data_IF_315320621706
#
_entry.id   IF_315320621706
#
_cell.length_a   1.000
_cell.length_b   1.000
_cell.length_c   1.000
_cell.angle_alpha   90.00
_cell.angle_beta   90.00
_cell.angle_gamma   90.00
#
_symmetry.space_group_name_H-M   'P 1'
#
loop_
_entity.id
_entity.type
_entity.pdbx_description
1 polymer ?
#
# COMPACT_ATOMS: atom_id res chain seq x y z
N UNK A 1 41.70 0.40 10.72
CA UNK A 1 41.52 1.95 10.68
C UNK A 1 41.79 2.34 9.47
N UNK A 2 41.33 1.70 8.46
CA UNK A 2 41.39 1.94 6.91
C UNK A 2 40.05 2.64 5.88
N UNK A 3 39.11 2.63 6.46
CA UNK A 3 37.48 3.68 6.07
C UNK A 3 37.81 4.66 5.56
N UNK A 4 38.99 5.39 5.75
CA UNK A 4 38.92 7.31 5.79
C UNK A 4 40.23 7.49 4.81
N UNK A 5 40.79 6.40 4.68
CA UNK A 5 41.71 6.69 3.27
C UNK A 5 40.62 6.14 1.64
N UNK A 6 40.34 4.88 1.79
CA UNK A 6 39.52 4.67 0.93
C UNK A 6 38.29 5.55 0.53
N UNK A 7 37.58 6.20 1.33
CA UNK A 7 36.57 7.25 0.59
C UNK A 7 37.07 8.23 0.30
N UNK A 8 38.72 8.75 0.96
CA UNK A 8 39.49 10.21 0.32
C UNK A 8 39.64 9.55 -1.38
N UNK A 9 40.35 8.62 -1.48
CA UNK A 9 40.22 7.94 -2.91
C UNK A 9 39.22 7.93 -3.99
N UNK A 10 37.91 7.23 -3.33
CA UNK A 10 36.78 7.64 -4.28
C UNK A 10 36.41 9.06 -4.28
N UNK A 11 36.22 9.96 -3.75
CA UNK A 11 35.67 11.24 -3.87
C UNK A 11 37.33 11.88 -5.18
N UNK A 12 38.23 11.49 -4.95
CA UNK A 12 39.25 11.99 -6.16
C UNK A 12 38.89 11.30 -7.24
N UNK A 13 38.49 10.39 -7.39
CA UNK A 13 38.86 9.50 -8.73
C UNK A 13 36.70 9.95 -9.36
N UNK A 14 35.89 10.40 -8.34
CA UNK A 14 34.48 11.17 -8.68
C UNK A 14 34.93 12.28 -8.90
N UNK A 15 36.01 13.47 -9.02
CA UNK A 15 35.96 14.74 -9.22
C UNK A 15 36.39 14.88 -11.09
N UNK A 16 36.51 13.74 -12.00
CA UNK A 16 35.99 13.65 -13.08
C UNK A 16 35.01 12.97 -14.01
N UNK A 17 33.96 12.88 -12.65
CA UNK A 17 32.69 12.64 -13.56
C UNK A 17 32.07 13.61 -12.30
N UNK A 18 31.75 14.88 -12.94
CA UNK A 18 30.69 16.11 -12.87
C UNK A 18 29.51 15.75 -13.41
N UNK A 19 28.87 14.52 -12.55
CA UNK A 19 27.25 14.71 -12.26
C UNK A 19 27.25 15.28 -11.51
N UNK A 20 26.65 16.53 -11.54
CA UNK A 20 26.24 17.17 -10.04
C UNK A 20 25.21 16.79 -9.89
N UNK A 21 25.54 16.32 -8.28
CA UNK A 21 23.40 15.73 -7.72
C UNK A 21 22.36 16.27 -7.86
N UNK A 22 21.88 16.92 -8.96
CA UNK A 22 20.56 17.43 -9.12
C UNK A 22 19.53 17.34 -8.55
N UNK A 23 19.22 18.42 -7.65
CA UNK A 23 17.84 18.38 -7.61
C UNK A 23 17.28 17.22 -6.07
N UNK A 24 18.33 17.78 -5.21
CA UNK A 24 17.62 17.77 -3.82
C UNK A 24 15.96 18.22 -3.68
N UNK A 25 15.62 19.35 -4.01
CA UNK A 25 13.96 19.75 -4.31
C UNK A 25 12.98 18.96 -4.68
N UNK A 26 13.59 18.71 -5.91
CA UNK A 26 12.62 17.56 -6.88
C UNK A 26 12.09 15.92 -6.59
N UNK A 27 13.45 15.37 -5.85
CA UNK A 27 13.12 14.09 -5.26
C UNK A 27 12.51 14.06 -4.23
N UNK A 28 12.64 15.08 -3.25
CA UNK A 28 11.95 15.45 -2.08
C UNK A 28 10.36 16.05 -2.33
N UNK A 29 9.71 15.88 -3.25
CA UNK A 29 8.45 16.57 -3.65
C UNK A 29 7.86 15.44 -4.36
N UNK A 30 8.95 14.63 -5.06
CA UNK A 30 7.56 12.97 -5.15
C UNK A 30 7.29 12.24 -3.80
N UNK A 31 8.28 12.33 -3.05
CA UNK A 31 7.86 11.25 -1.77
C UNK A 31 6.44 12.55 -0.88
N UNK A 32 6.65 13.74 -0.53
CA UNK A 32 5.39 14.72 -0.59
C UNK A 32 4.16 14.42 -1.21
N UNK A 33 4.19 14.26 -2.32
CA UNK A 33 3.25 13.89 -3.35
C UNK A 33 2.12 12.51 -2.46
N UNK A 34 3.44 11.56 -2.53
CA UNK A 34 2.75 9.94 -1.52
C UNK A 34 2.19 10.76 -0.34
N UNK A 35 3.11 11.16 0.62
CA UNK A 35 2.54 12.00 1.78
C UNK A 35 1.32 12.18 1.98
N UNK A 36 0.88 13.38 1.10
CA UNK A 36 -0.19 13.79 0.59
C UNK A 36 -1.21 13.33 -0.31
N UNK A 37 -0.87 12.48 -0.45
CA UNK A 37 -2.12 11.27 -1.46
C UNK A 37 -2.51 12.31 -2.67
N UNK A 38 -1.50 12.87 -3.36
CA UNK A 38 -1.49 13.31 -4.61
C UNK A 38 -1.19 12.55 -5.61
N UNK A 39 -2.85 11.63 -5.99
CA UNK A 39 -2.38 10.46 -6.86
C UNK A 39 -2.33 11.03 -8.10
N UNK A 40 -2.70 12.33 -8.39
CA UNK A 40 -2.50 12.60 -10.13
C UNK A 40 -1.20 12.76 -10.44
N UNK A 41 -0.03 13.34 -9.49
CA UNK A 41 1.25 13.69 -9.48
C UNK A 41 1.90 12.35 -9.58
N UNK A 42 1.59 11.09 -8.69
CA UNK A 42 1.66 9.60 -8.79
C UNK A 42 1.86 9.26 -10.10
N UNK A 43 -0.02 9.55 -10.61
CA UNK A 43 -0.24 8.65 -11.46
C UNK A 43 1.47 9.10 -13.18
N UNK A 44 1.01 10.45 -13.03
CA UNK A 44 2.13 10.79 -13.77
C UNK A 44 3.81 10.55 -14.19
N UNK A 45 4.09 10.51 -12.54
CA UNK A 45 5.57 9.64 -12.57
C UNK A 45 5.48 8.17 -12.91
N UNK A 46 4.68 7.51 -12.50
CA UNK A 46 4.60 6.30 -12.83
C UNK A 46 4.37 6.24 -14.50
N UNK A 47 3.71 7.02 -15.28
CA UNK A 47 3.36 6.84 -16.69
C UNK A 47 4.80 7.54 -17.41
N UNK A 48 5.36 8.17 -16.84
CA UNK A 48 6.20 9.08 -17.08
C UNK A 48 8.21 7.38 -16.94
N UNK A 49 7.57 6.68 -16.21
CA UNK A 49 8.91 5.71 -15.87
C UNK A 49 10.26 6.45 -14.70
N UNK A 50 9.47 7.41 -14.44
CA UNK A 50 10.83 8.50 -13.56
C UNK A 50 11.41 7.79 -12.53
N UNK A 51 10.89 6.36 -12.13
CA UNK A 51 11.85 5.86 -11.14
C UNK A 51 12.92 4.98 -11.52
N UNK A 52 12.50 5.01 -13.32
CA UNK A 52 14.13 3.99 -13.83
C UNK A 52 14.96 4.76 -14.59
N UNK A 53 14.32 6.53 -14.57
CA UNK A 53 15.36 8.17 -14.90
C UNK A 53 16.59 8.30 -14.79
N UNK A 54 17.66 7.74 -15.60
CA UNK A 54 19.02 7.76 -15.26
C UNK A 54 19.67 8.81 -14.73
N UNK A 55 18.62 10.20 -15.07
CA UNK A 55 19.36 11.42 -14.79
C UNK A 55 18.90 11.78 -13.15
N UNK A 56 20.26 11.88 -12.23
CA UNK A 56 20.22 12.11 -11.28
C UNK A 56 20.52 10.58 -10.23
N UNK A 57 19.95 9.36 -10.40
CA UNK A 57 19.99 8.40 -9.57
C UNK A 57 21.81 8.06 -9.52
N UNK A 58 22.18 8.12 -8.37
CA UNK A 58 23.57 7.29 -8.11
C UNK A 58 23.52 6.06 -8.14
N UNK A 59 25.54 5.61 -8.83
CA UNK A 59 25.44 4.21 -8.50
C UNK A 59 26.01 3.93 -7.73
N UNK A 60 25.08 2.86 -6.78
CA UNK A 60 25.51 2.27 -5.76
C UNK A 60 25.33 0.90 -5.77
N UNK A 61 25.20 0.49 -6.87
CA UNK A 61 25.98 -1.05 -7.37
C UNK A 61 26.75 -1.18 -9.09
N UNK A 62 27.64 -2.45 -8.93
CA UNK A 62 27.95 -2.11 -10.73
C UNK A 62 26.79 -2.91 -11.21
N UNK A 63 26.42 -3.65 -10.82
CA UNK A 63 24.60 -4.20 -11.35
C UNK A 63 23.72 -3.43 -11.63
N UNK A 64 23.33 -3.57 -12.05
CA UNK A 64 22.21 -2.44 -12.80
C UNK A 64 20.89 -2.53 -12.01
N UNK A 65 20.28 -3.85 -11.92
CA UNK A 65 18.89 -4.15 -11.46
C UNK A 65 19.17 -3.73 -9.56
N UNK A 66 20.46 -4.31 -8.55
CA UNK A 66 20.75 -4.16 -7.61
C UNK A 66 20.92 -2.60 -7.52
N UNK A 67 21.52 -1.84 -8.41
CA UNK A 67 21.65 -0.63 -8.36
C UNK A 67 20.14 -0.17 -7.97
N UNK A 68 19.21 -0.57 -8.57
CA UNK A 68 17.63 0.46 -8.19
C UNK A 68 17.19 -0.80 -6.98
N UNK A 69 17.52 -1.82 -6.62
CA UNK A 69 17.16 -2.48 -5.66
C UNK A 69 17.60 -1.34 -4.50
N UNK A 70 18.91 -0.73 -4.26
CA UNK A 70 19.13 0.01 -3.21
C UNK A 70 18.46 1.08 -3.23
N UNK A 71 18.27 1.97 -4.81
CA UNK A 71 17.24 3.19 -4.49
C UNK A 71 15.62 2.47 -3.94
N UNK A 72 15.03 1.19 -4.41
CA UNK A 72 13.72 1.12 -4.02
C UNK A 72 13.95 1.11 -2.58
N UNK A 73 14.81 0.79 -2.09
CA UNK A 73 15.00 0.82 -0.09
C UNK A 73 14.84 2.01 0.10
N UNK A 74 16.05 2.98 -0.40
CA UNK A 74 15.94 4.71 -0.08
C UNK A 74 14.35 5.26 0.18
N UNK A 75 13.93 4.73 -1.40
CA UNK A 75 12.80 5.45 -1.64
C UNK A 75 11.69 5.04 -0.39
N UNK A 76 11.24 3.83 -0.50
CA UNK A 76 10.51 3.14 0.52
C UNK A 76 10.49 3.37 2.41
N UNK A 77 12.09 3.40 2.61
CA UNK A 77 12.26 4.20 3.92
C UNK A 77 11.83 5.71 4.14
N UNK A 78 12.34 6.70 3.03
CA UNK A 78 11.45 8.01 2.73
C UNK A 78 9.92 8.05 2.69
N UNK A 79 9.65 7.52 2.05
CA UNK A 79 7.89 7.38 2.15
C UNK A 79 7.71 7.02 3.29
N UNK A 80 7.84 5.83 4.16
CA UNK A 80 7.61 5.14 5.36
C UNK A 80 7.35 6.34 6.72
N UNK A 81 8.49 7.13 6.40
CA UNK A 81 8.84 8.51 7.25
C UNK A 81 8.23 9.75 7.17
N UNK A 82 7.90 10.06 5.75
CA UNK A 82 7.12 10.72 5.82
C UNK A 82 5.82 10.93 5.83
N UNK A 83 5.23 9.69 6.02
CA UNK A 83 3.49 8.93 5.89
C UNK A 83 3.27 8.96 7.08
N UNK A 84 4.38 8.56 8.01
CA UNK A 84 4.13 8.90 9.49
C UNK A 84 4.37 9.98 9.66
N UNK A 85 5.00 11.11 9.46
CA UNK A 85 5.09 12.67 9.54
C UNK A 85 3.77 12.96 9.38
N UNK A 86 3.56 12.42 8.33
CA UNK A 86 1.64 13.37 8.11
C UNK A 86 0.35 12.49 8.55
N UNK A 87 0.92 11.68 9.59
CA UNK A 87 -0.50 10.85 10.47
C UNK A 87 -0.29 9.49 10.08
N UNK A 88 0.10 8.63 9.19
CA UNK A 88 -0.09 7.31 9.20
C UNK A 88 0.68 6.80 10.22
N UNK A 89 0.07 5.46 11.15
CA UNK A 89 0.32 4.94 12.39
C UNK A 89 1.47 3.93 12.23
N UNK A 90 2.61 3.98 12.81
CA UNK A 90 4.13 3.63 12.92
C UNK A 90 3.64 2.45 12.59
N UNK A 91 2.93 1.59 13.15
CA UNK A 91 3.12 0.20 13.12
C UNK A 91 2.60 -0.37 11.31
N UNK A 92 1.73 0.53 11.30
CA UNK A 92 0.85 0.63 10.01
C UNK A 92 1.96 0.57 8.33
N UNK A 93 2.75 1.58 8.90
CA UNK A 93 3.80 2.28 7.87
C UNK A 93 4.57 1.39 8.00
N UNK A 94 5.26 1.21 9.10
CA UNK A 94 6.55 0.06 8.79
C UNK A 94 6.07 -1.66 8.73
N UNK A 95 5.20 -2.42 8.67
CA UNK A 95 4.48 -3.82 8.07
C UNK A 95 4.25 -3.36 6.43
N UNK A 96 4.17 -2.33 6.41
CA UNK A 96 3.85 -1.92 4.34
C UNK A 96 5.11 -2.00 4.07
N UNK A 97 6.17 -0.96 4.85
CA UNK A 97 7.86 -1.24 4.41
C UNK A 97 8.23 -2.59 4.86
N UNK A 98 8.15 -3.25 5.25
CA UNK A 98 8.38 -4.79 5.34
C UNK A 98 7.84 -5.64 4.76
N UNK A 99 6.81 -5.57 4.05
CA UNK A 99 6.23 -6.34 3.15
C UNK A 99 7.07 -5.78 1.57
N UNK A 100 6.89 -4.99 1.52
CA UNK A 100 7.45 -4.67 0.10
C UNK A 100 9.06 -4.68 -0.25
N UNK A 101 9.79 -4.78 1.20
CA UNK A 101 11.21 -5.16 0.52
C UNK A 101 11.44 -6.46 0.99
N UNK A 102 10.86 -7.30 1.57
CA UNK A 102 11.19 -8.51 1.13
C UNK A 102 10.54 -9.07 0.20
N UNK A 103 9.65 -8.53 -0.99
CA UNK A 103 9.47 -8.91 -2.18
C UNK A 103 10.49 -8.26 -3.17
N UNK A 104 11.22 -7.53 -2.46
CA UNK A 104 13.22 -7.18 -3.63
C UNK A 104 14.10 -8.56 -3.82
N UNK A 105 13.68 -9.31 -2.52
CA UNK A 105 14.63 -10.73 -2.97
C UNK A 105 14.15 -11.63 -3.81
N UNK A 106 13.05 -11.37 -4.57
CA UNK A 106 12.98 -12.60 -5.89
C UNK A 106 13.04 -11.63 -6.94
N UNK A 107 13.16 -10.85 -7.11
CA UNK A 107 13.29 -9.46 -7.75
C UNK A 107 14.82 -9.47 -8.58
N UNK A 108 14.75 -9.72 -10.29
CA UNK A 108 16.03 -9.89 -10.71
C UNK A 108 15.84 -9.17 -12.53
N UNK A 109 14.85 -8.35 -12.83
CA UNK A 109 14.51 -7.83 -14.19
C UNK A 109 14.09 -6.13 -13.37
N UNK A 110 14.38 -5.13 -14.26
CA UNK A 110 14.21 -3.55 -14.10
C UNK A 110 12.73 -3.22 -14.18
N UNK A 111 11.98 -4.37 -15.16
CA UNK A 111 10.86 -4.22 -15.10
C UNK A 111 9.38 -4.36 -14.09
N UNK A 112 10.21 -5.40 -13.68
CA UNK A 112 9.51 -6.40 -12.45
C UNK A 112 9.81 -5.15 -11.13
N UNK A 113 10.87 -4.60 -11.11
CA UNK A 113 11.49 -3.45 -10.28
C UNK A 113 10.58 -2.39 -10.22
N UNK A 114 10.40 -2.20 -11.07
CA UNK A 114 9.61 -0.64 -11.70
C UNK A 114 8.03 -1.17 -11.12
N UNK A 115 7.34 -2.18 -11.79
CA UNK A 115 6.35 -2.59 -11.16
C UNK A 115 5.97 -2.87 -9.34
N UNK A 116 6.93 -3.33 -9.25
CA UNK A 116 6.54 -3.47 -8.12
C UNK A 116 7.01 -1.82 -7.08
N UNK A 117 7.78 -1.09 -7.63
CA UNK A 117 8.14 0.23 -7.02
C UNK A 117 6.74 1.56 -7.45
N UNK A 118 5.96 1.55 -8.41
CA UNK A 118 4.29 1.63 -8.57
C UNK A 118 3.55 0.86 -7.78
N UNK A 119 3.60 0.19 -7.55
CA UNK A 119 2.56 -0.46 -6.11
C UNK A 119 2.82 0.01 -5.25
N UNK A 120 3.99 -0.36 -4.67
CA UNK A 120 4.45 0.54 -3.30
C UNK A 120 4.16 1.92 -3.16
N UNK A 121 3.98 2.64 -4.05
CA UNK A 121 4.27 4.24 -4.09
C UNK A 121 2.49 3.86 -4.16
N UNK A 122 1.50 3.55 -5.01
CA UNK A 122 0.42 3.94 -4.77
C UNK A 122 -0.34 3.09 -3.97
N UNK A 123 0.13 2.07 -3.11
CA UNK A 123 -0.52 1.48 -1.69
C UNK A 123 -0.09 2.60 -0.55
N UNK A 124 0.84 3.52 -0.58
CA UNK A 124 1.18 4.21 0.51
C UNK A 124 0.13 5.62 0.43
N UNK A 125 0.10 6.10 -1.21
CA UNK A 125 -0.33 7.38 -1.54
C UNK A 125 -1.92 6.83 -1.61
N UNK A 126 -2.72 5.73 -1.68
CA UNK A 126 -3.99 5.90 -1.23
C UNK A 126 -4.47 5.24 0.18
N UNK A 127 -3.23 5.19 0.79
CA UNK A 127 -3.40 4.91 2.52
C UNK A 127 -3.68 6.23 2.87
N UNK A 128 -2.48 7.17 2.74
CA UNK A 128 -2.46 9.02 2.68
C UNK A 128 -3.73 9.63 2.56
N UNK A 129 -4.21 9.21 1.32
CA UNK A 129 -5.78 9.97 1.25
C UNK A 129 -6.58 9.59 1.97
N UNK A 130 -6.79 8.41 2.62
CA UNK A 130 -7.89 7.76 3.71
C UNK A 130 -7.56 8.92 4.68
N UNK A 131 -6.26 8.34 5.32
CA UNK A 131 -5.55 9.61 6.23
C UNK A 131 -6.05 10.67 6.00
N UNK A 132 -5.61 12.00 5.12
CA UNK A 132 -5.85 12.96 4.84
C UNK A 132 -7.28 13.13 4.61
N UNK A 133 -7.92 12.77 4.17
CA UNK A 133 -9.17 12.82 4.50
C UNK A 133 -9.92 12.83 5.67
N UNK A 134 -8.99 12.03 6.81
CA UNK A 134 -9.57 11.43 8.24
C UNK A 134 -9.44 12.82 8.98
N UNK A 135 -8.11 13.77 8.33
CA UNK A 135 -7.38 14.76 8.93
C UNK A 135 -8.74 16.00 8.91
N UNK A 136 -9.62 16.46 7.90
CA UNK A 136 -10.19 16.92 7.86
C UNK A 136 -12.14 16.16 8.38
N UNK A 137 -11.74 15.15 8.57
CA UNK A 137 -13.01 14.90 9.40
C UNK A 137 -13.17 14.83 10.49
N UNK A 138 -14.94 14.99 10.95
CA UNK A 138 -14.84 15.29 12.16
C UNK A 138 -14.69 14.11 13.07
N UNK A 139 -14.46 14.51 14.67
CA UNK A 139 -13.58 13.33 15.48
C UNK A 139 -14.56 12.07 15.28
N UNK A 140 -15.79 12.27 15.71
CA UNK A 140 -16.84 11.61 15.47
C UNK A 140 -16.82 10.84 14.32
N UNK A 141 -16.49 10.64 13.26
CA UNK A 141 -16.56 10.54 12.11
C UNK A 141 -14.84 9.84 12.21
N UNK A 142 -13.94 10.11 11.98
CA UNK A 142 -12.52 9.62 12.50
C UNK A 142 -12.84 8.07 13.66
N UNK A 143 -13.48 8.15 14.60
CA UNK A 143 -13.54 7.46 15.67
C UNK A 143 -14.80 6.11 14.74
N UNK A 144 -15.43 6.31 13.86
CA UNK A 144 -15.99 5.27 13.19
C UNK A 144 -15.58 4.79 12.25
N UNK A 145 -14.97 5.19 11.77
CA UNK A 145 -13.66 4.82 10.54
C UNK A 145 -12.64 4.12 11.03
N UNK A 146 -12.08 4.62 12.58
CA UNK A 146 -11.02 3.46 12.85
C UNK A 146 -12.22 2.54 13.70
N UNK A 147 -13.20 2.49 13.96
CA UNK A 147 -13.93 0.91 14.59
C UNK A 147 -14.27 0.24 13.43
N UNK A 148 -14.76 0.59 11.78
CA UNK A 148 -15.08 -0.01 10.71
C UNK A 148 -13.39 -0.64 10.48
N UNK A 149 -12.79 -0.12 10.26
CA UNK A 149 -10.94 -0.79 10.19
C UNK A 149 -10.69 -1.87 11.28
N UNK A 150 -10.92 -1.78 12.31
CA UNK A 150 -10.57 -2.55 13.27
C UNK A 150 -11.29 -4.03 13.49
N UNK A 151 -12.69 -3.68 13.27
CA UNK A 151 -13.83 -4.99 13.08
C UNK A 151 -14.16 -5.43 11.54
N UNK A 152 -13.31 -5.08 10.54
CA UNK A 152 -14.16 -5.26 9.41
C UNK A 152 -14.31 -6.97 9.03
N UNK A 153 -13.92 -7.76 10.37
CA UNK A 153 -14.16 -8.96 10.06
C UNK A 153 -15.30 -9.68 11.29
N UNK A 154 -16.38 -8.36 11.39
CA UNK A 154 -17.40 -8.58 12.06
C UNK A 154 -18.81 -7.68 11.28
N UNK A 155 -20.17 -8.23 11.55
CA UNK A 155 -20.97 -7.52 11.35
C UNK A 155 -21.04 -6.14 12.08
N UNK A 156 -20.90 -5.39 11.22
CA UNK A 156 -20.95 -3.68 11.30
C UNK A 156 -22.05 -3.07 11.13
N UNK A 157 -22.93 -2.82 12.24
CA UNK A 157 -24.48 -1.77 11.68
C UNK A 157 -24.13 -0.12 12.41
N UNK A 158 -24.62 0.49 11.33
CA UNK A 158 -24.61 2.13 12.00
C UNK A 158 -25.09 2.00 13.68
N UNK A 159 -25.90 1.33 14.01
CA UNK A 159 -26.29 1.27 15.18
C UNK A 159 -24.89 1.40 16.36
N UNK A 160 -23.98 0.34 16.22
CA UNK A 160 -22.71 -0.01 16.72
C UNK A 160 -21.78 0.89 16.96
N UNK A 161 -21.81 1.64 15.35
CA UNK A 161 -20.75 3.05 15.28
C UNK A 161 -21.68 3.98 15.96
N UNK A 162 -23.02 4.39 16.33
CA UNK A 162 -23.75 5.03 16.77
C UNK A 162 -23.52 5.23 18.82
N UNK A 163 -23.17 3.54 19.25
CA UNK A 163 -22.86 3.35 20.60
C UNK A 163 -21.68 3.65 20.70
N UNK A 164 -20.23 2.82 19.79
CA UNK A 164 -19.13 3.06 20.41
C UNK A 164 -18.54 5.13 20.52
N UNK A 165 -19.22 6.11 19.40
CA UNK A 165 -19.29 6.96 19.64
C UNK A 165 -20.12 7.98 20.37
N UNK A 166 -20.88 7.35 20.92
CA UNK A 166 -21.57 7.75 22.07
C UNK A 166 -22.67 9.43 21.16
N UNK A 167 -23.50 8.92 20.14
CA UNK A 167 -23.97 9.51 19.31
C UNK A 167 -25.15 8.70 18.68
N UNK A 168 -26.10 9.58 18.05
CA UNK A 168 -27.37 9.01 17.46
C UNK A 168 -27.31 8.36 16.18
N UNK A 169 -27.92 6.73 15.92
CA UNK A 169 -27.70 6.03 14.57
C UNK A 169 -27.92 7.35 13.20
N UNK A 170 -28.99 7.94 13.66
CA UNK A 170 -29.15 9.37 12.45
C UNK A 170 -28.14 9.97 12.56
N UNK A 171 -27.78 10.49 13.28
CA UNK A 171 -26.54 11.89 13.29
C UNK A 171 -25.21 10.72 12.66
N UNK A 172 -24.34 9.71 13.23
CA UNK A 172 -24.22 9.09 12.24
C UNK A 172 -24.14 9.20 10.71
N UNK A 173 -25.52 8.32 10.37
CA UNK A 173 -26.27 8.35 8.72
C UNK A 173 -25.91 9.44 7.95
N UNK A 174 -26.33 10.95 8.94
CA UNK A 174 -26.03 11.84 7.95
C UNK A 174 -24.63 12.54 8.10
N UNK A 175 -23.97 11.93 9.03
CA UNK A 175 -22.55 12.54 8.63
C UNK A 175 -21.60 11.14 7.80
N UNK A 176 -22.13 10.37 7.81
CA UNK A 176 -21.00 10.00 6.21
C UNK A 176 -21.80 10.07 5.06
N UNK A 177 -22.97 10.64 5.09
CA UNK A 177 -23.46 11.67 3.64
C UNK A 177 -22.98 12.83 3.65
N UNK A 178 -22.26 13.86 4.53
CA UNK A 178 -22.23 15.07 4.62
C UNK A 178 -20.67 15.26 4.40
N UNK A 179 -19.73 14.13 5.07
CA UNK A 179 -18.72 14.08 5.26
C UNK A 179 -17.88 13.32 4.43
N UNK A 180 -18.69 12.10 3.94
CA UNK A 180 -17.96 10.74 2.78
C UNK A 180 -19.17 10.54 1.80
N UNK A 181 -19.71 11.60 1.46
CA UNK A 181 -20.99 11.26 0.25
C UNK A 181 -21.88 10.13 0.31
N UNK A 182 -21.59 9.24 0.86
CA UNK A 182 -21.62 7.86 1.01
C UNK A 182 -22.55 7.46 1.70
N UNK A 183 -23.37 6.48 2.05
CA UNK A 183 -24.16 6.04 3.12
C UNK A 183 -23.16 4.86 3.88
N UNK A 184 -23.37 4.96 5.60
CA UNK A 184 -22.50 3.78 6.41
C UNK A 184 -22.51 2.79 5.51
N UNK A 185 -23.66 2.27 5.47
CA UNK A 185 -23.80 0.53 5.22
C UNK A 185 -23.07 0.07 3.63
N UNK A 186 -22.86 1.38 2.67
CA UNK A 186 -22.24 1.49 1.11
C UNK A 186 -20.32 1.21 1.67
N UNK A 187 -20.36 2.28 2.38
CA UNK A 187 -18.50 2.26 2.92
C UNK A 187 -18.16 1.51 4.07
N UNK A 188 -19.13 0.51 4.59
CA UNK A 188 -19.14 -0.88 5.35
C UNK A 188 -18.42 -1.68 4.23
N UNK A 189 -19.17 -1.64 2.93
CA UNK A 189 -19.02 -2.96 2.12
C UNK A 189 -18.01 -2.50 1.31
N UNK A 190 -17.89 -1.21 0.83
CA UNK A 190 -16.96 -0.94 0.12
C UNK A 190 -15.35 -1.49 0.65
N UNK A 191 -15.42 -0.89 2.28
CA UNK A 191 -14.05 -1.23 2.90
C UNK A 191 -13.73 -3.01 3.12
N UNK A 192 -14.60 -3.85 3.38
CA UNK A 192 -14.51 -4.88 3.20
C UNK A 192 -14.09 -5.88 2.08
N UNK A 193 -15.08 -5.12 0.93
CA UNK A 193 -14.68 -5.70 -0.81
C UNK A 193 -13.08 -5.47 -1.00
N UNK A 194 -12.44 -3.91 -0.55
CA UNK A 194 -11.00 -3.94 -0.41
C UNK A 194 -10.14 -5.03 -0.24
N UNK A 195 -10.56 -5.21 1.45
CA UNK A 195 -10.01 -6.49 2.61
C UNK A 195 -10.30 -7.74 1.74
N UNK A 196 -11.14 -7.98 0.90
CA UNK A 196 -10.95 -9.28 0.70
C UNK A 196 -10.22 -9.42 -0.63
N UNK A 197 -10.17 -8.61 -1.93
CA UNK A 197 -9.26 -8.50 -2.58
C UNK A 197 -8.15 -8.95 -2.09
N UNK A 198 -6.98 -8.28 -1.26
CA UNK A 198 -6.13 -8.78 -0.62
C UNK A 198 -5.89 -10.51 -0.63
N UNK A 199 -6.51 -10.83 -0.05
CA UNK A 199 -6.92 -12.36 0.11
C UNK A 199 -7.30 -13.18 -1.00
N UNK A 200 -8.00 -12.66 -1.85
CA UNK A 200 -8.24 -13.31 -3.07
C UNK A 200 -6.57 -13.04 -4.21
N UNK A 201 -5.95 -12.15 -3.83
CA UNK A 201 -4.53 -12.26 -4.17
C UNK A 201 -3.74 -13.21 -4.17
N UNK A 202 -3.29 -13.60 -2.32
CA UNK A 202 -2.44 -13.86 -1.74
C UNK A 202 -2.19 -15.20 -1.21
N UNK A 203 -3.83 -15.65 -1.19
CA UNK A 203 -3.92 -16.88 0.13
C UNK A 203 -5.00 -17.84 -0.88
N UNK A 204 -5.10 -18.72 -0.53
CA UNK A 204 -5.87 -20.06 -1.17
C UNK A 204 -7.04 -20.15 -0.45
N UNK A 205 -7.80 -19.23 0.50
CA UNK A 205 -8.83 -19.34 1.22
C UNK A 205 -9.65 -19.74 0.19
N UNK A 206 -11.10 -20.59 0.43
CA UNK A 206 -12.07 -20.63 -0.48
C UNK A 206 -13.01 -19.31 -0.90
N UNK A 207 -13.81 -18.93 -1.57
CA UNK A 207 -14.39 -17.89 -1.72
C UNK A 207 -15.59 -18.14 -0.77
N UNK A 208 -15.86 -19.11 -0.08
CA UNK A 208 -16.75 -19.05 1.21
C UNK A 208 -16.09 -19.17 2.58
N UNK A 209 -14.85 -19.19 2.53
CA UNK A 209 -14.10 -18.77 3.78
C UNK A 209 -13.29 -17.15 3.77
N UNK A 210 -13.30 -16.74 2.74
CA UNK A 210 -13.17 -14.99 2.23
C UNK A 210 -14.23 -14.61 2.47
N UNK A 211 -16.06 -15.05 2.62
CA UNK A 211 -17.09 -14.25 2.38
C UNK A 211 -17.78 -14.58 4.05
N UNK A 212 -17.29 -15.71 5.04
CA UNK A 212 -17.53 -15.96 5.92
C UNK A 212 -16.49 -15.00 7.09
N UNK A 213 -15.30 -14.62 6.69
CA UNK A 213 -14.39 -13.85 7.11
C UNK A 213 -14.68 -12.60 7.21
N UNK A 214 -15.30 -12.07 6.70
CA UNK A 214 -15.78 -10.63 6.39
C UNK A 214 -17.14 -10.59 6.67
N UNK A 215 -17.82 -11.58 7.12
CA UNK A 215 -18.86 -11.56 7.76
C UNK A 215 -20.29 -11.43 6.67
N UNK A 216 -20.17 -11.87 5.09
CA UNK A 216 -20.99 -11.65 4.18
C UNK A 216 -21.69 -12.52 4.49
N UNK A 217 -22.97 -12.64 4.46
CA UNK A 217 -24.61 -13.69 4.64
C UNK A 217 -24.22 -14.44 3.73
N UNK A 218 -23.53 -14.64 2.56
CA UNK A 218 -23.69 -15.89 1.51
C UNK A 218 -22.10 -15.58 0.90
N UNK A 219 -21.81 -17.15 0.56
CA UNK A 219 -20.57 -16.94 -1.08
C UNK A 219 -21.30 -16.23 -2.08
N UNK A 220 -23.09 -16.42 -2.29
CA UNK A 220 -23.38 -15.32 -3.27
C UNK A 220 -23.09 -14.13 -3.63
N UNK A 221 -24.24 -13.80 -2.24
CA UNK A 221 -24.09 -12.20 -1.62
C UNK A 221 -22.69 -11.62 -1.76
N UNK A 222 -21.14 -11.54 -1.20
CA UNK A 222 -20.26 -11.73 -1.40
C UNK A 222 -20.32 -11.28 -3.00
N UNK A 223 -19.82 -12.47 -3.72
CA UNK A 223 -19.79 -12.47 -5.47
C UNK A 223 -20.48 -11.14 -5.80
N UNK A 224 -21.51 -11.35 -5.81
CA UNK A 224 -22.78 -10.39 -6.48
C UNK A 224 -22.30 -8.48 -6.27
N UNK A 225 -21.90 -8.38 -4.94
CA UNK A 225 -21.01 -7.32 -4.27
C UNK A 225 -20.08 -6.93 -4.76
N UNK A 226 -19.20 -8.03 -4.84
CA UNK A 226 -17.66 -7.63 -5.47
C UNK A 226 -18.03 -7.59 -6.83
N UNK A 227 -18.50 -8.28 -7.79
CA UNK A 227 -18.88 -7.82 -9.09
C UNK A 227 -19.16 -6.85 -9.16
N UNK A 228 -20.41 -6.37 -8.31
CA UNK A 228 -21.04 -4.88 -8.51
C UNK A 228 -19.81 -3.72 -8.32
N UNK A 229 -18.55 -3.98 -7.50
CA UNK A 229 -17.94 -2.67 -7.16
C UNK A 229 -16.37 -2.68 -7.74
N UNK A 230 -16.26 -4.20 -8.11
CA UNK A 230 -14.88 -4.29 -8.90
C UNK A 230 -15.18 -4.35 -10.55
N UNK A 231 -16.28 -4.58 -10.97
CA UNK A 231 -16.75 -4.87 -12.22
C UNK A 231 -16.14 -6.98 -12.57
N UNK A 232 -15.72 -7.16 -11.76
CA UNK A 232 -15.18 -8.49 -12.14
C UNK A 232 -15.78 -9.39 -11.04
N UNK A 233 -16.02 -10.81 -11.13
CA UNK A 233 -16.34 -11.88 -10.29
C UNK A 233 -15.10 -12.05 -9.45
N UNK A 234 -15.22 -12.57 -8.11
CA UNK A 234 -14.66 -12.62 -7.24
C UNK A 234 -13.38 -13.87 -7.65
N UNK A 235 -13.88 -15.07 -8.26
CA UNK A 235 -13.09 -15.67 -9.13
C UNK A 235 -12.15 -15.52 -10.24
N UNK A 236 -12.93 -14.56 -11.38
CA UNK A 236 -12.26 -13.79 -12.47
C UNK A 236 -10.83 -12.94 -12.28
N UNK A 237 -11.65 -11.95 -10.67
CA UNK A 237 -10.45 -11.42 -10.09
C UNK A 237 -9.31 -12.23 -9.36
N UNK A 238 -9.75 -13.13 -8.64
CA UNK A 238 -8.63 -14.07 -8.32
C UNK A 238 -7.98 -14.54 -9.60
N UNK A 239 -8.43 -15.49 -10.39
CA UNK A 239 -7.34 -15.93 -11.91
C UNK A 239 -6.69 -15.11 -12.60
N UNK A 240 -6.98 -13.80 -12.70
CA UNK A 240 -6.31 -12.70 -13.11
C UNK A 240 -5.12 -12.47 -12.00
N UNK A 241 -5.51 -12.35 -10.90
CA UNK A 241 -4.38 -11.66 -9.82
C UNK A 241 -4.14 -12.85 -9.20
N UNK A 242 -4.04 -13.74 -9.09
CA UNK A 242 -4.00 -15.10 -7.95
C UNK A 242 -2.56 -15.53 -8.87
N UNK A 243 -1.64 -15.56 -8.11
CA UNK A 243 -0.69 -16.00 -8.40
C UNK A 243 0.47 -15.17 -9.61
N UNK A 244 -0.42 -14.24 -9.90
CA UNK A 244 0.90 -13.02 -10.56
C UNK A 244 2.06 -13.45 -9.74
N UNK A 245 3.10 -14.43 -10.35
CA UNK A 245 3.61 -15.61 -9.46
C UNK A 245 5.21 -14.82 -8.89
N UNK A 246 5.21 -14.56 -7.61
CA UNK A 246 5.89 -14.84 -6.52
C UNK A 246 5.95 -16.50 -6.77
N UNK A 247 7.00 -17.34 -6.93
CA UNK A 247 7.41 -18.49 -7.29
C UNK A 247 7.66 -18.98 -5.77
N UNK A 248 7.63 -19.35 -4.90
CA UNK A 248 8.02 -19.77 -3.32
C UNK A 248 6.95 -20.13 -2.16
N UNK A 249 6.37 -21.38 -2.32
CA UNK A 249 6.98 -22.46 -1.43
C UNK A 249 5.85 -23.61 -1.56
N UNK A 250 5.87 -25.06 -1.98
CA UNK A 250 5.15 -25.98 -1.59
C UNK A 250 5.06 -26.43 0.22
N UNK A 251 4.20 -26.96 0.21
CA UNK A 251 3.41 -26.86 1.45
C UNK A 251 4.06 -28.61 1.89
N UNK A 252 5.41 -29.22 1.22
CA UNK A 252 5.60 -30.29 1.53
C UNK A 252 6.73 -30.64 2.65
N UNK A 253 7.27 -29.55 4.00
CA UNK A 253 8.58 -29.60 4.62
C UNK A 253 7.72 -29.61 6.21
N UNK A 254 6.59 -30.12 6.33
CA UNK A 254 5.97 -30.46 7.70
C UNK A 254 5.50 -32.08 7.85
N UNK A 255 6.08 -33.18 6.99
CA UNK A 255 5.60 -34.32 7.44
C UNK A 255 6.93 -35.32 7.00
N UNK A 256 8.03 -35.33 7.71
CA UNK A 256 9.07 -36.18 8.19
C UNK A 256 9.87 -35.89 9.75
N UNK A 257 9.25 -35.99 10.54
CA UNK A 257 10.30 -36.43 11.67
C UNK A 257 9.20 -37.06 12.92
N UNK A 258 8.96 -38.12 12.84
CA UNK A 258 8.29 -39.53 13.45
C UNK A 258 9.01 -40.54 12.76
#
# INVERSE_FOLDING_TARGET
>A
MTSSTDWLANEYDDKNDVQTHNHQNRELLFYRYVAEGNLEEIHKNIENHEFLNPNGIGKLSRDIVQNFKYHFVVSIALITRLCVDNGMEMERAYRLSDFYIQKLDDISTLEDLEKLHDKMVLDYTNKMIIINRSANLSRPMTECLNYIYSHLKERITVKDLAEYTSNSASYISRLFKDELGTSTSDYIRQAKIEASMNLLRYSDYSLADIANYFSFTSQSHFSQLFQKETGLTPKKYREKYYGTHWKGTPRDIMKTEG
#
